data_IF_020729487427
#
_entry.id   IF_020729487427
#
_cell.length_a   1.000
_cell.length_b   1.000
_cell.length_c   1.000
_cell.angle_alpha   90.00
_cell.angle_beta   90.00
_cell.angle_gamma   90.00
#
_symmetry.space_group_name_H-M   'P 1'
#
loop_
_entity.id
_entity.type
_entity.pdbx_description
1 polymer ?
#
# COMPACT_ATOMS: atom_id res chain seq x y z
N UNK A 1 21.52 6.22 2.24
CA UNK A 1 22.74 5.84 1.35
C UNK A 1 21.97 7.51 0.40
N UNK A 2 22.84 7.65 -0.38
CA UNK A 2 22.88 8.89 -1.17
C UNK A 2 24.04 8.50 -2.85
N UNK A 3 23.52 8.85 -3.96
CA UNK A 3 24.57 8.26 -5.08
C UNK A 3 25.48 9.96 -5.06
N UNK A 4 24.91 10.69 -4.39
CA UNK A 4 25.85 11.76 -4.32
C UNK A 4 25.74 12.94 -3.17
N UNK A 5 26.87 13.98 -3.03
CA UNK A 5 26.70 14.99 -2.33
C UNK A 5 25.35 15.75 -2.53
N UNK A 6 25.42 16.09 -3.37
CA UNK A 6 24.05 16.82 -4.27
C UNK A 6 22.55 16.23 -3.73
N UNK A 7 22.35 14.88 -4.27
CA UNK A 7 21.01 14.26 -4.18
C UNK A 7 20.72 13.96 -2.50
N UNK A 8 21.88 13.87 -1.64
CA UNK A 8 22.18 13.86 -0.22
C UNK A 8 21.77 15.37 0.85
N UNK A 9 22.32 16.45 0.16
CA UNK A 9 21.86 18.00 0.18
C UNK A 9 20.29 18.37 -0.35
N UNK A 10 19.69 17.71 -1.30
CA UNK A 10 18.37 17.93 -1.59
C UNK A 10 17.56 17.21 -0.86
N UNK A 11 17.33 15.67 -0.53
CA UNK A 11 16.54 15.03 0.44
C UNK A 11 17.35 15.77 2.10
N UNK A 12 18.23 16.46 2.10
CA UNK A 12 18.17 16.73 3.83
C UNK A 12 17.69 18.22 3.67
N UNK A 13 17.38 18.93 2.40
CA UNK A 13 16.55 20.58 2.75
C UNK A 13 15.18 19.92 2.53
N UNK A 14 14.62 18.84 1.58
CA UNK A 14 13.64 18.36 1.63
C UNK A 14 12.47 18.01 2.55
N UNK A 15 13.18 16.99 3.17
CA UNK A 15 12.46 15.85 4.31
C UNK A 15 13.41 15.10 4.98
N UNK A 16 14.64 15.20 4.82
CA UNK A 16 15.62 14.25 5.61
C UNK A 16 16.08 14.86 6.62
N UNK A 17 16.05 16.04 6.92
CA UNK A 17 16.51 16.40 8.31
C UNK A 17 15.72 16.44 9.52
N UNK A 18 14.70 16.21 9.50
CA UNK A 18 13.77 16.25 9.94
C UNK A 18 13.40 14.65 10.70
N UNK A 19 13.73 14.36 9.66
CA UNK A 19 13.18 12.29 9.67
C UNK A 19 14.99 11.59 10.04
N UNK A 20 15.98 12.44 10.26
CA UNK A 20 17.26 11.96 10.61
C UNK A 20 17.48 11.63 12.26
N UNK A 21 17.65 10.29 11.93
CA UNK A 21 17.79 9.68 13.38
C UNK A 21 18.69 9.86 14.22
N UNK A 22 20.40 10.08 13.15
CA UNK A 22 21.16 10.05 13.58
C UNK A 22 21.87 9.16 14.70
N UNK A 23 22.53 10.00 15.90
CA UNK A 23 23.09 9.13 17.12
C UNK A 23 21.66 7.80 17.48
N UNK A 24 20.82 8.04 17.34
CA UNK A 24 19.54 7.69 17.63
C UNK A 24 18.58 6.68 17.16
N UNK A 25 19.39 6.30 15.84
CA UNK A 25 19.05 4.92 15.06
C UNK A 25 18.49 3.77 15.91
N UNK A 26 19.16 3.29 17.23
CA UNK A 26 19.20 2.39 17.79
C UNK A 26 18.38 2.78 19.12
N UNK A 27 18.07 3.87 19.67
CA UNK A 27 17.33 4.48 20.80
C UNK A 27 15.58 3.89 20.50
N UNK A 28 15.31 2.56 21.04
CA UNK A 28 13.55 2.19 21.38
C UNK A 28 13.24 3.07 21.60
N UNK A 29 13.13 4.35 22.39
CA UNK A 29 12.84 5.24 23.26
C UNK A 29 12.69 6.67 21.74
N UNK A 30 13.19 6.70 20.51
CA UNK A 30 13.26 7.62 19.97
C UNK A 30 11.72 7.70 19.18
N UNK A 31 11.34 8.90 19.38
CA UNK A 31 9.55 8.91 18.61
C UNK A 31 9.21 8.19 17.35
N UNK A 32 9.97 8.69 16.61
CA UNK A 32 9.98 7.84 14.86
C UNK A 32 10.27 6.12 15.11
N UNK A 33 11.06 5.39 15.83
CA UNK A 33 11.31 4.41 16.25
C UNK A 33 9.95 3.77 16.54
N UNK A 34 9.47 3.89 17.89
CA UNK A 34 8.19 3.96 18.31
C UNK A 34 6.90 3.98 17.20
N UNK A 35 6.98 4.53 16.64
CA UNK A 35 6.00 5.03 15.50
C UNK A 35 6.13 3.74 14.31
N UNK A 36 7.44 3.63 14.03
CA UNK A 36 8.06 2.39 13.58
C UNK A 36 7.35 1.09 13.74
N UNK A 37 7.99 0.80 15.20
CA UNK A 37 7.88 -0.46 15.97
C UNK A 37 6.25 -1.13 15.80
N UNK A 38 5.65 0.22 16.69
CA UNK A 38 4.22 0.56 16.35
C UNK A 38 3.46 -0.14 15.49
N UNK A 39 3.97 0.43 14.28
CA UNK A 39 3.24 0.05 13.01
C UNK A 39 3.48 -1.39 12.34
N UNK A 40 4.48 -2.25 12.64
CA UNK A 40 5.45 -3.37 12.51
C UNK A 40 3.96 -4.05 13.38
N UNK A 41 3.44 -3.97 14.31
CA UNK A 41 2.61 -4.77 14.94
C UNK A 41 0.98 -4.57 14.81
N UNK A 42 0.58 -3.64 13.94
CA UNK A 42 -0.72 -3.47 13.29
C UNK A 42 -0.89 -4.49 12.11
N UNK A 43 -1.29 -6.14 12.49
CA UNK A 43 -1.65 -6.44 11.45
C UNK A 43 -2.58 -5.58 10.73
N UNK A 44 -2.05 -5.87 9.34
CA UNK A 44 -2.85 -5.21 8.36
C UNK A 44 -3.18 -3.62 7.89
N UNK A 45 -1.91 -2.94 7.34
CA UNK A 45 -2.60 -1.92 6.26
C UNK A 45 -1.36 -2.46 4.79
N UNK A 46 -1.90 -2.13 3.65
CA UNK A 46 -1.37 -3.15 2.09
C UNK A 46 0.38 -3.23 2.15
N UNK A 47 0.29 -3.94 2.21
CA UNK A 47 2.27 -4.34 1.53
C UNK A 47 2.74 -3.14 1.12
N UNK A 48 2.13 -2.23 0.44
CA UNK A 48 2.80 -1.17 -0.83
C UNK A 48 2.95 0.26 0.12
N UNK A 49 2.43 -0.18 1.24
CA UNK A 49 2.11 1.35 2.00
C UNK A 49 2.76 1.27 3.41
N UNK A 50 3.67 2.69 3.66
CA UNK A 50 4.17 2.61 4.85
C UNK A 50 3.84 4.02 5.62
N UNK A 51 3.62 3.75 7.03
CA UNK A 51 3.40 5.47 7.69
C UNK A 51 4.76 6.15 7.54
N UNK A 52 5.98 5.33 7.07
CA UNK A 52 6.39 6.34 6.91
C UNK A 52 6.21 7.52 5.43
N UNK A 53 5.42 6.84 4.74
CA UNK A 53 4.98 8.23 3.82
C UNK A 53 4.67 9.40 4.62
N UNK A 54 3.53 8.93 5.68
CA UNK A 54 2.72 10.46 6.12
C UNK A 54 3.57 11.45 7.06
N UNK A 55 4.89 10.31 7.56
CA UNK A 55 6.00 11.34 7.99
C UNK A 55 6.96 12.36 7.16
N UNK A 56 7.40 11.51 6.07
CA UNK A 56 7.72 11.80 4.80
C UNK A 56 6.87 13.28 4.24
N UNK A 57 5.62 13.14 4.22
CA UNK A 57 4.68 14.38 3.92
C UNK A 57 4.46 15.61 4.96
N UNK A 58 4.51 15.03 6.14
CA UNK A 58 4.56 16.12 7.44
C UNK A 58 6.17 16.50 7.12
N UNK A 59 7.13 15.92 7.22
CA UNK A 59 8.79 16.53 7.12
C UNK A 59 8.77 17.56 5.70
N UNK A 60 8.47 17.01 4.72
CA UNK A 60 7.90 17.91 3.53
C UNK A 60 7.88 19.18 3.35
N UNK A 61 6.58 19.36 3.97
CA UNK A 61 5.54 20.47 4.31
C UNK A 61 6.70 21.35 5.25
N UNK A 62 6.97 20.84 6.84
CA UNK A 62 7.52 21.18 7.59
C UNK A 62 8.92 21.84 7.27
N UNK A 63 9.74 21.38 6.07
CA UNK A 63 11.12 22.05 5.52
C UNK A 63 10.60 22.59 4.48
N UNK A 64 9.51 23.33 3.98
CA UNK A 64 9.53 23.78 2.81
C UNK A 64 9.94 25.05 3.20
N UNK A 65 10.12 25.86 1.71
CA UNK A 65 9.89 27.30 2.01
C UNK A 65 8.34 27.65 1.64
N UNK A 66 7.93 26.95 0.62
CA UNK A 66 6.42 27.25 0.36
C UNK A 66 5.81 26.13 0.82
N UNK A 67 5.03 26.38 1.71
CA UNK A 67 4.23 25.37 2.60
C UNK A 67 2.83 24.66 2.00
N UNK A 68 2.59 25.99 1.44
CA UNK A 68 1.30 25.87 0.84
C UNK A 68 1.24 25.20 -0.67
N UNK A 69 1.96 25.28 -1.01
CA UNK A 69 2.47 24.49 -2.94
C UNK A 69 2.09 23.12 -2.57
N UNK A 70 2.72 22.04 -0.90
CA UNK A 70 2.67 21.04 -0.95
C UNK A 70 1.27 20.87 -0.56
N UNK A 71 0.81 21.37 0.48
CA UNK A 71 -0.27 21.25 1.38
C UNK A 71 -1.28 20.72 0.23
N UNK A 72 -1.71 22.09 -0.73
CA UNK A 72 -2.01 22.12 -1.70
C UNK A 72 -1.50 21.12 -2.83
N UNK A 73 -0.41 20.07 -3.28
CA UNK A 73 -0.61 18.90 -3.68
C UNK A 73 -0.81 17.98 -3.10
N UNK A 74 -0.81 17.46 -2.22
CA UNK A 74 -1.09 16.53 -1.20
C UNK A 74 -2.73 16.38 -1.25
N UNK A 75 -4.05 17.44 -1.33
CA UNK A 75 -5.11 17.74 -1.00
C UNK A 75 -5.61 17.24 -2.86
N UNK A 76 -4.80 17.22 -3.79
CA UNK A 76 -5.30 16.64 -4.99
C UNK A 76 -5.33 15.15 -5.17
N UNK A 77 -4.73 14.45 -3.99
CA UNK A 77 -5.20 12.60 -3.57
C UNK A 77 -5.78 12.59 -3.04
N UNK A 78 -6.85 11.37 -3.44
CA UNK A 78 -8.29 10.84 -2.49
C UNK A 78 -8.16 10.36 -1.06
N UNK A 79 -8.64 11.14 -0.37
CA UNK A 79 -8.59 10.82 1.00
C UNK A 79 -9.93 10.70 1.86
N UNK A 80 -10.89 9.88 1.14
CA UNK A 80 -12.47 9.69 1.59
C UNK A 80 -12.61 8.07 2.62
N UNK A 81 -12.90 8.50 3.30
CA UNK A 81 -12.92 7.58 4.38
C UNK A 81 -14.22 6.57 4.58
N UNK A 82 -15.19 6.94 3.75
CA UNK A 82 -16.24 6.40 3.27
C UNK A 82 -17.20 6.72 1.86
N UNK A 83 -17.18 6.24 1.64
CA UNK A 83 -18.75 6.11 0.36
C UNK A 83 -20.26 5.93 0.73
N UNK A 84 -20.51 7.51 0.81
CA UNK A 84 -21.95 7.43 1.36
C UNK A 84 -23.27 6.84 0.61
N UNK A 85 -22.32 7.09 -0.88
CA UNK A 85 -23.67 6.34 -1.70
C UNK A 85 -23.54 4.83 -1.76
N UNK A 86 -23.28 4.60 -1.27
CA UNK A 86 -23.00 2.73 -1.17
C UNK A 86 -23.15 2.39 0.16
N UNK A 87 -23.04 2.98 0.71
CA UNK A 87 -22.52 2.84 2.40
C UNK A 87 -21.09 2.27 3.10
N UNK A 88 -20.73 2.33 2.16
CA UNK A 88 -18.97 1.58 2.01
C UNK A 88 -17.96 1.64 2.82
N UNK A 89 -17.77 1.64 4.36
CA UNK A 89 -16.52 2.22 4.93
C UNK A 89 -15.14 1.42 4.48
N UNK A 90 -14.03 2.51 4.94
CA UNK A 90 -12.75 1.50 4.15
C UNK A 90 -12.03 0.70 5.15
N UNK A 91 -11.94 -0.74 4.83
CA UNK A 91 -11.00 -1.54 5.98
C UNK A 91 -10.05 -1.19 6.41
N UNK A 92 -9.48 -0.46 6.40
CA UNK A 92 -8.50 0.32 7.23
C UNK A 92 -9.15 0.83 8.58
N UNK A 93 -10.04 1.31 8.58
CA UNK A 93 -11.10 2.14 9.35
C UNK A 93 -12.50 1.46 10.26
N UNK A 94 -11.95 0.69 9.71
CA UNK A 94 -12.88 -0.80 10.89
C UNK A 94 -12.87 -0.86 12.32
N UNK A 95 -13.67 -1.13 12.93
CA UNK A 95 -13.84 -0.84 13.88
C UNK A 95 -12.55 -2.09 14.94
N UNK A 96 -12.11 -2.81 14.30
CA UNK A 96 -11.12 -4.19 14.49
C UNK A 96 -9.52 -2.88 14.75
N UNK A 97 -9.89 -1.86 14.02
CA UNK A 97 -8.11 -1.05 13.99
C UNK A 97 -8.30 0.15 14.61
N UNK A 98 -9.22 0.59 15.10
CA UNK A 98 -10.05 1.65 15.77
C UNK A 98 -8.61 1.95 16.78
N UNK A 99 -8.89 1.20 17.77
CA UNK A 99 -7.61 1.06 18.78
C UNK A 99 -6.03 1.18 18.45
N UNK A 100 -5.61 0.63 17.22
CA UNK A 100 -4.86 0.58 16.99
C UNK A 100 -4.13 2.42 15.94
N UNK A 101 -5.25 2.59 15.31
CA UNK A 101 -4.98 3.84 14.94
C UNK A 101 -5.09 4.86 15.36
N UNK A 102 -5.75 4.97 17.03
CA UNK A 102 -5.64 5.67 18.16
C UNK A 102 -4.23 6.09 18.96
N UNK A 103 -3.47 4.73 18.81
CA UNK A 103 -2.06 4.08 19.17
C UNK A 103 -1.37 4.89 18.47
N UNK A 104 -1.40 4.62 16.89
CA UNK A 104 -0.71 5.19 15.40
C UNK A 104 -0.43 6.96 15.78
N UNK A 105 -1.92 7.39 15.56
CA UNK A 105 -1.96 8.68 15.59
C UNK A 105 -1.35 9.18 16.57
N UNK A 106 -1.53 9.10 18.35
CA UNK A 106 -0.93 9.79 19.27
C UNK A 106 1.32 9.39 19.28
N UNK A 107 1.35 8.53 18.93
CA UNK A 107 2.84 8.17 18.53
C UNK A 107 3.08 9.12 17.23
N UNK A 108 2.42 9.33 16.44
CA UNK A 108 3.21 10.38 15.28
C UNK A 108 2.34 11.53 15.41
N UNK A 109 1.42 12.11 16.08
CA UNK A 109 1.53 13.38 17.17
C UNK A 109 2.89 13.75 17.88
N UNK A 110 3.57 13.05 18.84
CA UNK A 110 4.17 12.99 19.58
C UNK A 110 6.15 12.90 18.47
N UNK A 111 5.65 12.55 17.41
CA UNK A 111 7.10 12.69 16.65
C UNK A 111 6.81 13.75 15.83
N UNK A 112 5.65 13.92 15.43
CA UNK A 112 5.68 15.14 14.12
C UNK A 112 4.89 16.27 13.99
N UNK A 113 4.10 16.51 15.15
CA UNK A 113 3.40 17.67 15.14
C UNK A 113 3.88 18.86 14.69
N UNK A 114 2.82 19.39 14.27
CA UNK A 114 3.64 20.92 13.66
C UNK A 114 1.71 21.43 13.56
N UNK A 115 1.80 22.71 14.47
CA UNK A 115 0.74 23.63 14.02
C UNK A 115 -0.29 24.09 13.04
N UNK A 116 0.59 24.28 12.17
CA UNK A 116 0.14 24.49 10.81
C UNK A 116 -0.56 23.09 9.57
N UNK A 117 -0.13 22.35 10.23
CA UNK A 117 -0.80 21.30 9.89
C UNK A 117 -1.92 20.30 10.89
N UNK A 118 -2.27 20.89 11.90
CA UNK A 118 -2.50 20.66 13.39
C UNK A 118 -3.74 19.77 13.26
N UNK A 119 -4.65 19.91 11.95
CA UNK A 119 -5.69 18.96 11.41
C UNK A 119 -5.56 17.99 11.02
N UNK A 120 -4.20 17.05 10.37
CA UNK A 120 -3.88 15.84 10.44
C UNK A 120 -3.56 15.08 11.51
N UNK A 121 -3.07 16.20 12.40
CA UNK A 121 -3.58 15.03 13.61
C UNK A 121 -4.88 15.16 14.99
N UNK A 122 -5.28 15.51 14.42
CA UNK A 122 -7.07 15.32 14.84
C UNK A 122 -7.83 14.08 14.44
N UNK A 123 -8.42 13.06 15.20
CA UNK A 123 -8.77 11.99 14.89
C UNK A 123 -8.89 11.62 13.45
N UNK A 124 -10.01 12.20 13.06
CA UNK A 124 -10.89 12.34 11.30
C UNK A 124 -9.64 12.85 10.53
N UNK A 125 -8.71 13.99 10.83
CA UNK A 125 -7.59 14.20 9.78
C UNK A 125 -6.50 13.24 9.56
N UNK A 126 -6.52 12.36 11.04
CA UNK A 126 -4.97 11.64 10.68
C UNK A 126 -6.05 10.05 10.18
N UNK A 127 -7.28 9.58 10.16
CA UNK A 127 -7.69 8.99 9.21
C UNK A 127 -8.01 9.09 7.53
N UNK A 128 -7.98 10.27 7.77
CA UNK A 128 -7.93 10.86 5.93
C UNK A 128 -6.56 10.93 5.74
N UNK A 129 -5.79 10.94 6.16
CA UNK A 129 -4.55 10.86 5.82
C UNK A 129 -3.65 9.25 5.72
N UNK A 130 -4.66 8.69 6.19
CA UNK A 130 -4.29 7.18 6.64
C UNK A 130 -5.31 6.16 4.90
N UNK A 131 -6.28 6.76 4.66
CA UNK A 131 -6.87 6.79 3.62
C UNK A 131 -6.44 7.38 2.16
N UNK A 132 -5.77 8.67 2.18
CA UNK A 132 -4.92 9.10 1.50
C UNK A 132 -3.74 8.60 0.82
N UNK A 133 -3.32 7.79 2.09
CA UNK A 133 -1.50 6.80 1.84
C UNK A 133 -1.95 5.56 1.57
N UNK A 134 -3.13 4.90 1.53
CA UNK A 134 -3.51 3.44 1.43
C UNK A 134 -4.75 3.69 -0.01
N UNK A 135 -4.93 4.29 -0.37
CA UNK A 135 -5.84 4.70 -1.69
C UNK A 135 -5.14 5.18 -2.76
N UNK A 136 -3.88 5.60 -2.65
CA UNK A 136 -3.49 6.64 -3.36
C UNK A 136 -1.64 6.17 -3.56
N UNK A 137 -1.30 5.16 -2.34
CA UNK A 137 0.28 4.66 -2.38
C UNK A 137 0.09 3.59 -3.69
N UNK A 138 1.54 3.80 -4.20
CA UNK A 138 2.56 2.37 -4.99
C UNK A 138 3.41 2.20 -4.61
N UNK A 139 3.70 1.04 -5.04
CA UNK A 139 4.56 0.36 -4.47
C UNK A 139 5.87 0.67 -5.70
N UNK A 140 7.26 1.08 -5.45
CA UNK A 140 8.29 1.31 -6.40
C UNK A 140 9.27 0.09 -5.99
N UNK A 141 9.13 0.17 -7.49
CA UNK A 141 10.50 -0.87 -8.16
C UNK A 141 10.12 -2.62 -7.85
N UNK A 142 10.77 -3.44 -8.16
CA UNK A 142 11.08 -4.84 -8.31
C UNK A 142 12.44 -5.68 -7.62
N UNK A 143 11.65 -6.42 -6.58
CA UNK A 143 13.18 -6.57 -6.05
C UNK A 143 14.10 -7.39 -6.88
N UNK A 144 15.61 -7.43 -6.62
CA UNK A 144 16.58 -7.91 -7.35
C UNK A 144 16.42 -9.57 -8.00
N UNK A 145 15.44 -10.22 -7.19
CA UNK A 145 15.24 -11.35 -7.21
C UNK A 145 14.03 -11.56 -8.43
N UNK A 146 13.27 -10.61 -8.02
CA UNK A 146 12.08 -10.04 -9.25
C UNK A 146 12.73 -9.70 -10.48
N UNK A 147 13.59 -9.06 -10.93
CA UNK A 147 14.30 -8.97 -11.88
C UNK A 147 15.19 -9.98 -12.49
N UNK A 148 15.46 -10.53 -11.49
CA UNK A 148 16.22 -12.09 -12.06
C UNK A 148 14.98 -12.95 -12.47
N UNK A 149 13.93 -13.15 -11.95
CA UNK A 149 13.13 -14.07 -12.17
C UNK A 149 12.05 -13.19 -13.79
N UNK A 150 11.84 -12.06 -13.77
CA UNK A 150 11.78 -11.46 -15.03
C UNK A 150 12.94 -12.41 -16.29
N UNK A 151 14.07 -12.01 -16.20
CA UNK A 151 15.19 -11.77 -16.84
C UNK A 151 14.70 -13.27 -17.05
N UNK A 152 14.73 -14.42 -16.30
CA UNK A 152 14.30 -16.21 -16.34
C UNK A 152 13.41 -16.03 -17.23
N UNK A 153 11.80 -15.48 -17.08
CA UNK A 153 10.92 -15.33 -18.03
C UNK A 153 11.55 -15.55 -19.63
N UNK A 154 11.72 -14.46 -20.06
CA UNK A 154 12.54 -13.93 -21.11
C UNK A 154 13.49 -15.02 -22.08
N UNK A 155 13.67 -16.44 -21.07
CA UNK A 155 14.98 -17.23 -21.42
C UNK A 155 13.87 -18.39 -22.52
N UNK A 156 14.67 -18.78 -23.86
CA UNK A 156 13.78 -19.57 -24.84
C UNK A 156 14.55 -21.07 -24.24
N UNK A 157 14.34 -21.85 -23.31
CA UNK A 157 14.55 -22.90 -23.18
C UNK A 157 13.11 -23.50 -23.23
N UNK A 158 14.10 -25.23 -23.64
CA UNK A 158 12.82 -26.27 -23.54
C UNK A 158 12.05 -26.71 -22.53
N UNK A 159 10.78 -27.25 -22.71
CA UNK A 159 9.89 -27.54 -21.88
C UNK A 159 10.32 -27.94 -20.28
N UNK A 160 11.06 -29.19 -20.38
CA UNK A 160 11.91 -29.92 -19.30
C UNK A 160 12.69 -28.52 -18.35
N UNK A 161 13.17 -27.89 -18.93
CA UNK A 161 14.22 -27.08 -17.87
C UNK A 161 13.70 -25.73 -17.73
N UNK A 162 12.23 -25.43 -18.29
CA UNK A 162 11.21 -24.38 -17.98
C UNK A 162 10.83 -24.61 -16.56
N UNK A 163 10.18 -26.25 -16.89
CA UNK A 163 9.46 -26.75 -15.34
C UNK A 163 10.41 -26.34 -14.28
N UNK A 164 11.48 -26.94 -14.54
CA UNK A 164 12.72 -27.05 -13.48
C UNK A 164 12.64 -25.60 -12.40
N UNK A 165 13.23 -24.58 -13.86
CA UNK A 165 13.47 -23.33 -13.39
C UNK A 165 12.46 -22.77 -12.64
N UNK A 166 11.00 -22.98 -13.18
CA UNK A 166 9.80 -22.41 -12.70
C UNK A 166 9.62 -23.07 -11.03
N UNK A 167 9.78 -24.92 -11.11
CA UNK A 167 9.83 -25.11 -9.63
C UNK A 167 11.26 -24.52 -8.73
N UNK A 168 12.17 -24.24 -9.00
CA UNK A 168 13.43 -23.59 -8.40
C UNK A 168 12.82 -22.42 -7.74
N UNK A 169 12.68 -21.74 -8.78
CA UNK A 169 12.24 -20.40 -8.60
C UNK A 169 10.73 -20.14 -7.19
N UNK A 170 9.70 -20.98 -7.60
CA UNK A 170 8.66 -21.55 -6.65
C UNK A 170 9.44 -21.67 -5.09
N UNK A 171 10.50 -22.77 -5.15
CA UNK A 171 10.92 -23.13 -3.79
C UNK A 171 11.68 -22.10 -3.11
N UNK A 172 12.49 -21.38 -4.13
CA UNK A 172 13.09 -20.27 -3.78
C UNK A 172 12.23 -19.11 -2.93
N UNK A 173 11.09 -18.69 -3.24
CA UNK A 173 9.80 -17.47 -2.78
C UNK A 173 9.96 -18.19 -2.02
N UNK A 174 9.26 -19.43 -1.16
CA UNK A 174 9.01 -20.09 -0.38
C UNK A 174 9.60 -20.18 0.84
N UNK A 175 11.30 -20.68 0.94
CA UNK A 175 12.37 -20.42 1.39
C UNK A 175 12.62 -19.26 2.34
N UNK A 176 12.39 -17.96 0.96
CA UNK A 176 12.66 -16.73 1.29
C UNK A 176 11.44 -16.41 2.66
N UNK A 177 10.33 -16.75 2.09
CA UNK A 177 9.21 -16.19 2.60
C UNK A 177 9.22 -16.86 4.44
N UNK A 178 9.75 -18.24 4.68
CA UNK A 178 9.89 -19.03 5.84
C UNK A 178 11.04 -17.87 6.54
N UNK A 179 12.25 -17.35 5.89
CA UNK A 179 13.28 -16.72 6.94
C UNK A 179 13.19 -14.98 6.74
N UNK A 180 12.33 -15.02 6.00
CA UNK A 180 11.84 -13.57 6.34
C UNK A 180 10.25 -13.04 6.34
N UNK A 181 9.23 -13.98 6.55
CA UNK A 181 8.26 -13.38 6.46
C UNK A 181 7.93 -12.92 5.05
N UNK A 182 6.44 -12.37 4.94
CA UNK A 182 5.63 -12.23 3.79
C UNK A 182 7.48 -11.37 2.55
N UNK A 183 7.51 -11.75 1.75
CA UNK A 183 8.75 -10.82 1.04
C UNK A 183 8.09 -10.27 0.12
N UNK A 184 8.43 -8.95 0.44
CA UNK A 184 7.69 -7.17 -0.66
C UNK A 184 8.67 -7.68 -2.09
N UNK A 185 7.92 -8.14 -3.08
CA UNK A 185 9.02 -7.69 -3.75
C UNK A 185 9.27 -6.11 -4.40
N UNK A 186 8.77 -5.26 -3.52
CA UNK A 186 8.92 -3.49 -3.20
C UNK A 186 10.49 -3.07 -2.54
N UNK A 187 10.61 -2.12 -3.42
CA UNK A 187 12.15 -1.27 -3.04
C UNK A 187 11.61 -0.13 -2.04
N UNK A 188 10.51 0.02 -2.04
CA UNK A 188 9.69 0.98 -1.08
C UNK A 188 8.42 1.95 -1.96
N UNK A 189 8.03 2.74 -1.22
CA UNK A 189 6.83 3.47 -1.81
C UNK A 189 6.64 4.82 -1.61
N UNK A 190 5.54 5.17 -2.70
CA UNK A 190 5.36 6.96 -2.92
C UNK A 190 4.14 6.97 -3.84
N UNK A 191 3.82 8.16 -3.92
CA UNK A 191 2.62 8.74 -4.02
C UNK A 191 3.01 9.94 -5.53
N UNK A 192 2.02 9.29 -6.60
CA UNK A 192 2.43 9.58 -7.89
C UNK A 192 0.78 9.88 -8.65
N UNK A 193 0.92 11.71 -8.09
CA UNK A 193 -0.45 12.40 -9.01
C UNK A 193 -0.89 11.88 -9.84
N UNK A 194 0.01 12.13 -11.10
CA UNK A 194 -0.51 11.61 -12.22
C UNK A 194 -1.26 10.12 -12.72
N UNK A 195 -0.57 8.76 -12.18
CA UNK A 195 -1.40 7.79 -11.59
C UNK A 195 -2.19 7.00 -10.88
N UNK A 196 -2.29 8.45 -9.81
CA UNK A 196 -3.55 8.57 -8.80
C UNK A 196 -4.72 9.24 -9.36
N UNK A 197 -4.45 10.09 -10.40
CA UNK A 197 -5.23 10.57 -11.17
C UNK A 197 -6.32 9.66 -12.26
N UNK A 198 -5.39 8.33 -12.35
CA UNK A 198 -6.21 7.36 -13.43
C UNK A 198 -7.32 6.78 -12.53
N UNK A 199 -8.52 6.32 -13.24
CA UNK A 199 -9.13 5.25 -12.54
C UNK A 199 -8.98 3.62 -12.40
N UNK A 200 -9.77 3.13 -12.12
CA UNK A 200 -10.02 1.34 -12.11
C UNK A 200 -10.56 1.34 -13.29
N UNK A 201 -10.31 0.39 -14.26
CA UNK A 201 -10.90 -0.78 -14.85
C UNK A 201 -10.42 -2.10 -14.98
N UNK A 202 -11.23 -3.45 -14.51
CA UNK A 202 -10.92 -4.45 -14.41
C UNK A 202 -10.20 -5.46 -16.12
N UNK A 203 -10.53 -4.16 -17.37
CA UNK A 203 -10.01 -4.69 -18.36
C UNK A 203 -9.21 -3.05 -18.66
N UNK A 204 -7.87 -2.82 -18.00
CA UNK A 204 -7.48 -1.71 -18.29
C UNK A 204 -6.64 -1.03 -19.83
N UNK A 205 -6.63 0.30 -19.90
CA UNK A 205 -5.84 0.55 -21.50
C UNK A 205 -4.72 1.35 -21.22
N UNK A 206 -4.44 1.46 -19.92
CA UNK A 206 -2.92 1.74 -19.49
C UNK A 206 -2.53 1.25 -18.34
N UNK A 207 -1.53 0.83 -17.84
CA UNK A 207 -0.60 -0.10 -17.09
C UNK A 207 0.62 1.10 -16.49
N UNK A 208 0.80 1.17 -15.23
CA UNK A 208 1.84 1.70 -14.26
C UNK A 208 3.04 0.55 -14.33
N UNK A 209 4.51 0.89 -14.68
CA UNK A 209 5.22 -0.24 -14.54
C UNK A 209 6.59 1.11 -14.49
N UNK A 210 7.58 0.35 -13.55
CA UNK A 210 9.16 0.97 -13.15
C UNK A 210 9.85 0.48 -14.06
N UNK A 211 9.86 0.30 -15.76
CA UNK A 211 10.98 -0.10 -16.76
C UNK A 211 12.44 -0.17 -16.06
N UNK A 212 12.66 0.97 -15.75
CA UNK A 212 14.11 1.35 -15.16
C UNK A 212 14.83 0.74 -14.25
N UNK A 213 13.92 0.15 -13.38
CA UNK A 213 13.77 -0.60 -11.58
C UNK A 213 14.03 0.57 -10.99
N UNK A 214 13.65 2.03 -11.21
CA UNK A 214 13.75 2.50 -10.40
C UNK A 214 12.69 3.73 -9.75
N UNK A 215 12.47 5.18 -8.74
CA UNK A 215 11.54 5.95 -8.91
C UNK A 215 10.38 6.32 -9.57
N UNK A 216 10.81 6.59 -11.25
CA UNK A 216 10.31 7.00 -11.80
C UNK A 216 9.16 6.38 -12.88
N UNK A 217 8.16 6.20 -12.19
CA UNK A 217 7.06 5.96 -12.90
C UNK A 217 6.82 5.78 -14.27
N UNK A 218 6.51 5.09 -15.40
CA UNK A 218 6.09 5.02 -16.74
C UNK A 218 4.38 5.14 -16.49
N UNK A 219 3.40 5.38 -17.34
CA UNK A 219 2.21 5.10 -17.32
C UNK A 219 2.08 5.05 -19.46
N UNK A 220 2.07 3.46 -19.30
CA UNK A 220 2.36 2.84 -20.75
C UNK A 220 1.24 2.71 -21.25
N UNK A 221 0.81 2.61 -22.55
CA UNK A 221 -0.60 2.18 -23.35
C UNK A 221 -0.49 0.87 -23.22
N UNK A 222 -1.93 0.07 -23.54
CA UNK A 222 -2.01 -1.19 -23.63
C UNK A 222 -2.82 -1.98 -24.91
N UNK A 223 -3.58 -0.75 -25.11
CA UNK A 223 -4.10 -0.31 -26.46
C UNK A 223 -4.23 0.72 -27.18
N UNK A 224 -4.60 1.02 -27.77
CA UNK A 224 -5.11 2.27 -28.84
C UNK A 224 -5.95 3.22 -27.78
N UNK A 225 -5.64 4.19 -27.55
CA UNK A 225 -6.62 5.07 -26.91
C UNK A 225 -7.07 6.65 -28.00
N UNK A 226 -8.11 6.50 -27.89
CA UNK A 226 -8.88 7.70 -28.83
C UNK A 226 -9.21 8.45 -28.36
N UNK A 227 -8.69 10.03 -28.50
CA UNK A 227 -9.44 11.04 -28.28
C UNK A 227 -11.04 11.23 -27.17
N UNK A 228 -10.87 11.72 -26.02
CA UNK A 228 -12.21 11.48 -25.43
C UNK A 228 -12.24 10.46 -24.36
N UNK A 229 -11.51 9.25 -25.05
CA UNK A 229 -11.49 7.73 -23.62
C UNK A 229 -10.54 8.21 -22.97
N UNK A 230 -11.56 7.74 -21.37
CA UNK A 230 -10.74 7.65 -20.57
C UNK A 230 -9.40 7.14 -20.21
N UNK A 231 -8.42 7.39 -19.52
CA UNK A 231 -7.33 6.16 -19.42
C UNK A 231 -7.61 5.64 -17.89
N UNK A 232 -8.04 4.14 -17.91
CA UNK A 232 -7.81 3.35 -17.01
C UNK A 232 -6.94 2.53 -16.84
N UNK A 233 -6.19 2.89 -15.33
CA UNK A 233 -5.50 1.20 -15.08
C UNK A 233 -6.05 -0.02 -14.33
N UNK A 234 -5.02 -0.87 -13.63
CA UNK A 234 -5.95 -1.60 -12.82
C UNK A 234 -4.62 -1.39 -11.25
N UNK A 235 -6.15 -1.14 -10.16
CA UNK A 235 -5.65 -1.49 -8.72
C UNK A 235 -5.17 -2.71 -8.42
N UNK A 236 -6.03 -3.63 -9.31
CA UNK A 236 -5.94 -4.94 -8.68
C UNK A 236 -4.23 -5.42 -9.56
N UNK A 237 -4.05 -6.73 -8.95
CA UNK A 237 -2.62 -7.30 -9.81
C UNK A 237 -3.09 -8.47 -10.50
N UNK A 238 -1.96 -8.97 -11.64
CA UNK A 238 -2.99 -10.05 -12.33
C UNK A 238 -3.95 -11.05 -11.75
N UNK A 239 -3.67 -11.59 -10.71
CA UNK A 239 -4.13 -12.79 -10.41
C UNK A 239 -5.43 -12.52 -9.96
N UNK A 240 -5.69 -11.33 -8.79
CA UNK A 240 -6.80 -10.85 -8.50
C UNK A 240 -7.55 -10.13 -9.98
N UNK A 241 -7.07 -9.46 -10.72
CA UNK A 241 -8.09 -9.28 -11.86
C UNK A 241 -8.42 -10.35 -13.07
N UNK A 242 -8.05 -11.47 -12.43
CA UNK A 242 -8.29 -13.01 -13.23
C UNK A 242 -9.57 -13.48 -12.16
N UNK A 243 -9.71 -13.11 -11.28
CA UNK A 243 -10.72 -13.54 -9.82
C UNK A 243 -12.03 -13.46 -10.34
N UNK A 244 -13.35 -14.04 -9.55
CA UNK A 244 -14.43 -13.63 -10.15
C UNK A 244 -15.04 -11.99 -10.09
N UNK A 245 -16.13 -11.63 -10.51
CA UNK A 245 -16.89 -10.47 -10.52
C UNK A 245 -17.44 -9.97 -8.51
N UNK A 246 -17.15 -10.94 -8.25
CA UNK A 246 -17.69 -11.18 -6.15
C UNK A 246 -16.24 -10.73 -5.71
N UNK A 247 -14.94 -11.35 -6.39
CA UNK A 247 -14.07 -11.14 -5.25
C UNK A 247 -13.20 -9.76 -5.85
N UNK A 248 -13.88 -9.75 -7.11
CA UNK A 248 -12.75 -8.36 -7.52
C UNK A 248 -13.40 -7.20 -6.60
N UNK A 249 -14.75 -7.12 -6.54
CA UNK A 249 -15.92 -6.08 -6.09
C UNK A 249 -15.56 -6.14 -4.50
N UNK A 250 -15.44 -7.18 -3.86
CA UNK A 250 -15.17 -7.54 -2.68
C UNK A 250 -13.39 -6.39 -2.34
N UNK A 251 -12.56 -6.88 -2.88
CA UNK A 251 -11.15 -5.96 -3.15
C UNK A 251 -11.33 -4.91 -3.34
N UNK A 252 -12.27 -4.26 -4.40
CA UNK A 252 -11.91 -2.80 -4.41
C UNK A 252 -13.07 -1.66 -3.93
N UNK A 253 -14.10 -2.72 -3.07
CA UNK A 253 -14.84 -1.96 -1.92
C UNK A 253 -14.48 -2.13 -0.59
N UNK A 254 -13.59 -2.84 -0.16
CA UNK A 254 -12.58 -2.42 0.84
C UNK A 254 -11.77 -2.03 0.67
N UNK A 255 -10.89 -1.43 0.12
CA UNK A 255 -10.15 -0.64 -0.20
C UNK A 255 -9.76 0.74 -1.10
N UNK A 256 -11.14 0.71 -1.73
CA UNK A 256 -10.90 2.08 -2.69
C UNK A 256 -12.25 2.51 -2.84
N UNK A 257 -13.36 1.61 -1.86
CA UNK A 257 -14.88 2.55 -1.82
C UNK A 257 -15.61 2.38 -3.38
N UNK A 258 -15.50 1.95 -4.20
CA UNK A 258 -16.17 1.38 -5.11
C UNK A 258 -16.67 0.68 -5.84
N UNK A 259 -17.80 0.50 -6.54
CA UNK A 259 -18.04 -0.75 -7.19
C UNK A 259 -17.77 -0.65 -8.93
N UNK A 260 -16.92 -1.50 -9.12
CA UNK A 260 -16.67 -1.60 -10.43
C UNK A 260 -17.38 -1.79 -11.41
N UNK A 261 -17.77 -0.72 -12.42
CA UNK A 261 -18.67 -1.06 -13.83
C UNK A 261 -18.07 -1.00 -15.22
N UNK A 262 -16.69 -1.59 -15.01
CA UNK A 262 -16.35 -1.91 -16.21
C UNK A 262 -17.04 -2.72 -17.37
N UNK A 263 -16.35 -2.71 -18.52
CA UNK A 263 -16.96 -3.94 -19.54
C UNK A 263 -16.86 -5.60 -18.92
N UNK A 264 -15.97 -5.96 -18.38
CA UNK A 264 -15.77 -6.72 -18.03
C UNK A 264 -16.37 -7.13 -16.15
N UNK A 265 -16.89 -6.52 -15.68
CA UNK A 265 -18.16 -6.74 -14.75
C UNK A 265 -19.19 -6.45 -15.22
N UNK A 266 -20.01 -6.02 -16.12
CA UNK A 266 -20.84 -5.93 -16.51
C UNK A 266 -21.26 -6.93 -17.11
N UNK A 267 -20.37 -7.69 -18.47
CA UNK A 267 -20.44 -9.00 -18.62
C UNK A 267 -20.90 -10.01 -17.75
N UNK A 268 -20.19 -9.93 -16.23
CA UNK A 268 -20.18 -11.22 -15.43
C UNK A 268 -21.03 -11.15 -14.48
N UNK A 269 -22.30 -10.17 -14.91
CA UNK A 269 -22.91 -9.65 -13.84
C UNK A 269 -24.13 -10.58 -13.41
N UNK A 270 -24.19 -11.97 -13.97
CA UNK A 270 -25.27 -12.73 -13.94
C UNK A 270 -24.57 -14.16 -13.49
N UNK A 271 -23.19 -14.09 -13.29
CA UNK A 271 -22.64 -15.24 -12.55
C UNK A 271 -22.34 -15.19 -11.05
N UNK A 272 -22.81 -16.46 -10.93
CA UNK A 272 -23.16 -16.99 -9.42
C UNK A 272 -21.67 -16.10 -8.53
N UNK A 273 -21.96 -15.59 -7.48
CA UNK A 273 -21.05 -15.08 -6.84
C UNK A 273 -20.37 -16.61 -5.93
N UNK A 274 -18.93 -16.48 -6.52
CA UNK A 274 -17.68 -17.58 -6.08
C UNK A 274 -16.80 -16.59 -5.18
N UNK A 275 -16.72 -17.32 -4.17
CA UNK A 275 -15.63 -16.87 -3.50
C UNK A 275 -14.35 -18.37 -4.03
N UNK A 276 -13.06 -18.33 -3.74
CA UNK A 276 -12.23 -19.35 -4.13
C UNK A 276 -11.71 -20.07 -2.60
N UNK A 277 -11.67 -21.12 -2.61
CA UNK A 277 -11.22 -21.87 -1.42
C UNK A 277 -10.35 -20.93 -0.74
N UNK A 278 -9.51 -20.34 -1.27
CA UNK A 278 -8.31 -20.09 -0.66
C UNK A 278 -8.60 -18.27 0.16
N UNK A 279 -9.65 -17.82 -0.53
CA UNK A 279 -10.94 -16.28 0.40
C UNK A 279 -11.38 -16.75 1.20
N UNK A 280 -12.00 -18.16 1.52
CA UNK A 280 -12.98 -18.52 2.45
C UNK A 280 -11.67 -18.53 3.74
N UNK A 281 -10.89 -19.36 3.46
CA UNK A 281 -9.77 -19.28 4.64
C UNK A 281 -9.31 -17.82 5.19
N UNK A 282 -9.07 -16.43 4.60
CA UNK A 282 -9.04 -15.47 4.61
C UNK A 282 -9.83 -14.35 5.76
N UNK A 283 -11.13 -15.20 5.27
CA UNK A 283 -12.53 -14.79 5.68
C UNK A 283 -12.38 -15.55 6.94
N UNK A 284 -12.30 -16.46 7.34
CA UNK A 284 -12.26 -17.70 8.76
C UNK A 284 -10.75 -16.89 9.27
N UNK A 285 -9.90 -16.64 8.99
CA UNK A 285 -8.32 -16.08 9.95
C UNK A 285 -9.11 -14.95 10.37
N UNK A 286 -9.80 -13.92 9.63
CA UNK A 286 -10.10 -12.55 10.13
C UNK A 286 -11.23 -13.02 11.30
N UNK A 287 -11.95 -13.98 11.60
CA UNK A 287 -13.57 -14.44 12.60
C UNK A 287 -12.73 -14.89 13.59
N UNK A 288 -11.01 -15.79 13.93
CA UNK A 288 -10.40 -16.74 14.73
C UNK A 288 -9.98 -15.68 16.07
N UNK A 289 -9.81 -13.92 15.72
CA UNK A 289 -9.86 -13.25 17.01
C UNK A 289 -11.25 -12.82 18.02
N UNK A 290 -11.98 -13.90 17.66
CA UNK A 290 -12.92 -13.70 18.90
C UNK A 290 -13.04 -14.91 19.67
N UNK A 291 -12.58 -14.93 20.72
CA UNK A 291 -13.10 -15.64 22.03
C UNK A 291 -11.57 -16.55 23.02
N UNK A 292 -10.61 -16.08 23.11
CA UNK A 292 -9.93 -16.22 23.99
C UNK A 292 -9.15 -15.63 24.99
N UNK A 293 -9.97 -14.93 25.89
CA UNK A 293 -10.26 -14.36 26.97
C UNK A 293 -10.15 -15.66 28.25
N UNK A 294 -8.84 -15.64 28.62
CA UNK A 294 -8.93 -16.07 30.37
C UNK A 294 -10.04 -16.81 30.68
N UNK A 295 -9.76 -17.98 30.85
CA UNK A 295 -9.90 -19.10 32.18
C UNK A 295 -9.38 -19.22 33.41
N UNK A 296 -10.17 -18.00 34.42
CA UNK A 296 -9.26 -17.77 35.89
C UNK A 296 -8.63 -18.92 36.66
N UNK A 297 -7.51 -19.10 36.17
CA UNK A 297 -7.07 -19.56 37.31
C UNK A 297 -7.04 -19.56 38.82
N UNK A 298 -8.46 -20.10 39.43
CA UNK A 298 -8.29 -19.87 40.72
C UNK A 298 -7.78 -20.88 41.35
N UNK A 299 -6.51 -19.66 42.15
CA UNK A 299 -5.95 -20.08 43.39
C UNK A 299 -6.43 -20.62 44.58
N UNK A 300 -6.48 -21.91 44.26
CA UNK A 300 -6.42 -22.66 45.91
C UNK A 300 -5.10 -23.54 46.55
N UNK A 301 -4.72 -22.17 48.06
CA UNK A 301 -3.68 -22.69 49.19
C UNK A 301 -3.12 -21.60 49.04
#
# INVERSE_FOLDING_TARGET
MYCSAECRQAAWEQHHKLLCLGPSHHDPDHPLNKLQDAWRSVHYPPETSSIMIMARMVATIKQAQDKERWQKLFSHFCSRTANEEEEIAHKLLGEKFRGQLALLRNLFTTALYEDRLSQWFTPEGFRSLFSLVGTNGQGIGTSSLSQWVHACDALELPSQQREQLDAFIDQLYKDIDKETGDFLNCEGSGLFLLQSSCNHSCVPNAEASFPDNNFLLHLSTLSDISPGEEICISYLDCCQRDRSRHSRHKILRENYLFVCSCQKCMSQMDDADMTSEEEEEEEEGEGETEGDDIEDEMTDV
#
